data_IF_938616265429
#
_entry.id   IF_938616265429
#
_cell.length_a   1.000
_cell.length_b   1.000
_cell.length_c   1.000
_cell.angle_alpha   90.00
_cell.angle_beta   90.00
_cell.angle_gamma   90.00
#
_symmetry.space_group_name_H-M   'P 1'
#
loop_
_entity.id
_entity.type
_entity.pdbx_description
1 polymer ?
#
# COMPACT_ATOMS: atom_id res chain seq x y z
N UNK A 1 -4.90 -11.70 -21.05
CA UNK A 1 -5.84 -11.32 -20.70
C UNK A 1 -5.83 -12.74 -19.12
N UNK A 2 -5.93 -12.19 -18.23
CA UNK A 2 -6.45 -13.24 -17.28
C UNK A 2 -7.72 -14.12 -17.34
N UNK A 3 -8.04 -15.08 -17.98
CA UNK A 3 -9.36 -15.69 -18.16
C UNK A 3 -10.52 -15.65 -17.19
N UNK A 4 -11.05 -15.40 -17.57
CA UNK A 4 -13.06 -15.73 -16.28
C UNK A 4 -12.64 -16.78 -15.59
N UNK A 5 -11.67 -17.75 -15.95
CA UNK A 5 -12.11 -18.96 -15.09
C UNK A 5 -11.21 -18.92 -14.02
N UNK A 6 -9.83 -18.47 -14.22
CA UNK A 6 -8.94 -18.40 -13.63
C UNK A 6 -8.98 -17.19 -12.43
N UNK A 7 -10.10 -16.14 -12.70
CA UNK A 7 -10.44 -15.16 -11.94
C UNK A 7 -11.68 -15.98 -11.14
N UNK A 8 -12.52 -17.08 -11.29
CA UNK A 8 -13.16 -17.47 -10.19
C UNK A 8 -12.24 -18.56 -9.16
N UNK A 9 -11.43 -19.46 -9.77
CA UNK A 9 -10.44 -20.36 -8.94
C UNK A 9 -9.64 -19.22 -8.17
N UNK A 10 -8.82 -18.10 -8.58
CA UNK A 10 -8.49 -17.52 -7.49
C UNK A 10 -9.27 -16.55 -6.46
N UNK A 11 -10.97 -16.39 -6.87
CA UNK A 11 -11.85 -15.77 -5.66
C UNK A 11 -12.25 -17.18 -4.55
N UNK A 12 -11.98 -17.98 -5.02
CA UNK A 12 -12.29 -19.04 -4.32
C UNK A 12 -11.63 -19.90 -3.43
N UNK A 13 -10.50 -19.16 -3.70
CA UNK A 13 -8.86 -19.51 -3.15
C UNK A 13 -8.78 -18.33 -1.85
N UNK A 14 -8.72 -17.11 -2.30
CA UNK A 14 -8.99 -15.97 -1.63
C UNK A 14 -10.08 -16.15 -0.44
N UNK A 15 -11.13 -16.11 -0.60
CA UNK A 15 -12.16 -16.73 0.16
C UNK A 15 -12.19 -17.99 0.89
N UNK A 16 -11.48 -18.70 0.94
CA UNK A 16 -10.96 -19.58 1.90
C UNK A 16 -10.01 -19.07 2.75
N UNK A 17 -9.35 -18.44 2.31
CA UNK A 17 -7.82 -18.16 3.05
C UNK A 17 -8.61 -16.94 3.98
N UNK A 18 -9.34 -15.88 3.28
CA UNK A 18 -9.92 -15.21 4.48
C UNK A 18 -10.86 -15.86 5.40
N UNK A 19 -11.70 -16.55 4.90
CA UNK A 19 -12.47 -17.32 6.54
C UNK A 19 -11.17 -18.00 7.23
N UNK A 20 -10.27 -18.84 6.81
CA UNK A 20 -9.34 -19.58 7.33
C UNK A 20 -8.52 -18.45 8.33
N UNK A 21 -8.30 -17.78 8.01
CA UNK A 21 -8.10 -16.15 8.77
C UNK A 21 -9.29 -15.60 9.70
N UNK A 22 -10.38 -15.43 9.61
CA UNK A 22 -11.16 -14.88 10.50
C UNK A 22 -11.40 -16.02 11.77
N UNK A 23 -11.60 -16.94 11.22
CA UNK A 23 -11.69 -18.24 12.05
C UNK A 23 -10.68 -18.18 13.64
N UNK A 24 -9.71 -17.55 13.01
CA UNK A 24 -8.70 -18.01 13.81
C UNK A 24 -8.67 -16.32 14.89
N UNK A 25 -9.58 -15.39 14.66
CA UNK A 25 -9.35 -14.32 15.14
C UNK A 25 -10.67 -14.61 16.87
N UNK A 26 -10.56 -13.45 17.95
CA UNK A 26 -11.15 -13.63 19.05
C UNK A 26 -12.00 -12.35 18.55
N UNK A 27 -13.21 -12.56 19.44
CA UNK A 27 -14.14 -11.21 18.94
C UNK A 27 -13.36 -10.22 19.20
N UNK A 28 -12.41 -9.48 19.71
CA UNK A 28 -12.34 -7.59 19.82
C UNK A 28 -11.35 -7.64 18.34
N UNK A 29 -10.17 -8.77 18.28
CA UNK A 29 -9.97 -8.62 17.06
C UNK A 29 -10.84 -8.73 15.69
N UNK A 30 -11.87 -9.52 15.56
CA UNK A 30 -13.11 -9.86 14.30
C UNK A 30 -13.19 -8.33 14.36
N UNK A 31 -13.59 -7.57 15.31
CA UNK A 31 -14.01 -6.54 15.68
C UNK A 31 -13.50 -5.25 13.97
N UNK A 32 -12.12 -5.44 14.38
CA UNK A 32 -11.19 -4.68 13.90
C UNK A 32 -10.94 -5.25 12.42
N UNK A 33 -10.72 -6.76 12.38
CA UNK A 33 -10.46 -7.29 11.27
C UNK A 33 -11.77 -6.99 10.12
N UNK A 34 -12.48 -6.65 10.29
CA UNK A 34 -14.09 -6.59 9.25
C UNK A 34 -14.77 -5.41 9.33
N UNK A 35 -14.84 -4.96 8.09
CA UNK A 35 -15.49 -4.08 7.47
C UNK A 35 -16.85 -4.39 6.78
N UNK A 36 -17.90 -3.16 6.70
CA UNK A 36 -18.97 -3.58 5.83
C UNK A 36 -19.14 -4.16 4.77
N UNK A 37 -20.09 -5.05 3.46
CA UNK A 37 -20.23 -4.94 2.56
C UNK A 37 -19.68 -4.03 1.82
N UNK A 38 -19.01 -3.83 0.40
CA UNK A 38 -19.00 -3.08 -0.37
C UNK A 38 -20.29 -3.02 -0.84
N UNK A 39 -20.68 -2.15 -1.12
CA UNK A 39 -22.39 -1.84 -1.60
C UNK A 39 -22.15 -0.42 -2.79
N UNK A 40 -20.79 -0.30 -3.12
CA UNK A 40 -20.88 0.52 -4.82
C UNK A 40 -21.31 2.47 -4.35
N UNK A 41 -22.20 2.53 -2.66
CA UNK A 41 -22.41 3.68 -2.50
C UNK A 41 -20.87 4.42 -1.75
N UNK A 42 -20.74 5.65 -2.18
CA UNK A 42 -20.01 6.38 -1.70
C UNK A 42 -19.85 6.43 -0.31
N UNK A 43 -20.84 6.90 0.56
CA UNK A 43 -20.41 6.92 2.09
C UNK A 43 -20.08 5.50 2.64
N UNK A 44 -20.51 4.62 2.43
CA UNK A 44 -20.89 3.28 3.34
C UNK A 44 -19.12 2.41 2.41
N UNK A 45 -19.13 2.86 1.61
CA UNK A 45 -17.64 2.49 0.97
C UNK A 45 -16.53 3.18 1.54
N UNK A 46 -16.77 4.08 1.96
CA UNK A 46 -15.48 5.10 2.37
C UNK A 46 -14.45 4.60 2.88
N UNK A 47 -14.41 3.79 3.63
CA UNK A 47 -13.50 3.32 4.56
C UNK A 47 -12.87 2.19 3.94
N UNK A 48 -13.48 1.63 2.64
CA UNK A 48 -12.89 0.61 1.70
C UNK A 48 -11.74 1.25 0.58
N UNK A 49 -12.39 2.27 0.38
CA UNK A 49 -11.55 3.40 -0.49
C UNK A 49 -10.99 4.53 0.24
N UNK A 50 -10.98 4.30 1.04
CA UNK A 50 -9.32 4.68 2.16
C UNK A 50 -8.14 4.01 2.37
N UNK A 51 -7.04 4.14 1.10
CA UNK A 51 -5.70 3.30 1.05
C UNK A 51 -4.52 4.81 0.85
N UNK A 52 -3.39 4.15 2.06
CA UNK A 52 -2.63 4.82 1.67
C UNK A 52 -1.17 4.01 1.37
N UNK A 53 -0.42 4.49 0.79
CA UNK A 53 1.39 4.19 0.42
C UNK A 53 2.42 4.87 1.16
N UNK A 54 2.05 5.23 2.72
CA UNK A 54 2.75 6.09 3.38
C UNK A 54 2.79 5.19 4.75
N UNK A 55 3.47 5.51 5.64
CA UNK A 55 3.49 4.92 6.98
C UNK A 55 2.73 4.70 7.91
N UNK A 56 1.53 5.21 7.81
CA UNK A 56 0.40 5.61 8.38
C UNK A 56 -0.45 4.69 9.26
N UNK A 57 -1.37 4.84 9.56
CA UNK A 57 -2.36 3.48 9.93
C UNK A 57 -3.87 3.19 8.78
N UNK A 58 -3.15 2.00 7.93
CA UNK A 58 -3.87 1.68 6.99
C UNK A 58 -5.49 1.25 7.19
N UNK A 59 -6.14 0.67 8.85
CA UNK A 59 -7.50 0.83 8.98
C UNK A 59 -7.03 -1.24 9.02
N UNK A 60 -7.65 -1.74 9.75
CA UNK A 60 -7.59 -3.46 9.92
C UNK A 60 -6.74 -3.45 10.79
N UNK A 61 -6.91 -5.06 11.27
CA UNK A 61 -6.01 -5.85 12.33
C UNK A 61 -4.53 -5.88 11.83
N UNK A 62 -3.63 -5.04 12.85
CA UNK A 62 -2.42 -5.28 12.67
C UNK A 62 -1.46 -6.61 12.18
N UNK A 63 -0.71 -6.41 12.20
CA UNK A 63 0.44 -7.77 12.12
C UNK A 63 1.01 -7.83 14.22
N UNK A 64 1.49 -6.75 14.20
CA UNK A 64 1.32 -6.42 16.32
C UNK A 64 0.74 -6.95 16.72
N UNK A 65 -0.80 -7.06 16.61
CA UNK A 65 -1.53 -7.27 17.05
C UNK A 65 -2.12 -9.18 17.11
N UNK A 66 -1.34 -9.52 15.78
CA UNK A 66 -1.64 -10.96 15.82
C UNK A 66 -0.92 -12.08 16.80
N UNK A 67 -1.25 -12.70 16.85
CA UNK A 67 -0.43 -14.20 17.29
C UNK A 67 0.10 -14.84 16.03
N UNK A 68 1.30 -15.86 16.16
CA UNK A 68 2.03 -16.09 15.44
C UNK A 68 1.17 -17.02 14.17
N UNK A 69 0.19 -17.99 14.64
CA UNK A 69 -0.68 -18.64 13.71
C UNK A 69 -1.56 -17.67 12.74
N UNK A 70 -2.07 -16.34 13.07
CA UNK A 70 -3.25 -15.52 12.60
C UNK A 70 -2.03 -14.37 11.93
N UNK A 71 -0.89 -14.17 11.79
CA UNK A 71 0.15 -13.65 10.90
C UNK A 71 -0.04 -14.81 9.80
N UNK A 72 0.52 -16.04 10.11
CA UNK A 72 0.57 -16.75 8.60
C UNK A 72 -0.91 -17.10 8.15
N UNK A 73 -1.80 -17.05 8.69
CA UNK A 73 -3.41 -17.28 8.27
C UNK A 73 -3.47 -16.16 7.36
N UNK A 74 -2.77 -14.54 7.69
CA UNK A 74 -3.08 -13.36 7.15
C UNK A 74 -1.97 -13.42 5.87
N UNK A 75 -0.80 -13.75 5.91
CA UNK A 75 0.07 -14.44 4.51
C UNK A 75 -0.23 -15.12 3.72
N UNK A 76 -1.10 -15.94 3.91
CA UNK A 76 -1.64 -17.13 2.87
C UNK A 76 -2.99 -16.28 2.57
N UNK A 77 -4.20 -15.60 2.83
CA UNK A 77 -4.90 -14.49 1.98
C UNK A 77 -3.93 -13.62 0.90
N UNK A 78 -2.98 -12.99 1.72
CA UNK A 78 -1.90 -12.19 0.65
C UNK A 78 -1.49 -12.94 -0.55
N UNK A 79 -0.73 -14.10 -0.03
CA UNK A 79 -0.66 -15.00 -1.26
C UNK A 79 -1.27 -15.31 -2.27
N UNK A 80 -2.92 -15.86 -1.66
CA UNK A 80 -4.17 -16.12 -2.34
C UNK A 80 -4.11 -15.15 -3.24
N UNK A 81 -4.40 -13.83 -3.57
CA UNK A 81 -4.46 -12.70 -4.44
C UNK A 81 -3.59 -12.22 -4.99
N UNK A 82 -2.10 -12.92 -5.06
CA UNK A 82 -1.06 -12.48 -5.46
C UNK A 82 -0.89 -13.20 -6.43
N UNK A 83 0.39 -12.92 -7.20
CA UNK A 83 1.17 -13.89 -8.12
C UNK A 83 2.41 -14.03 -7.31
N UNK A 84 3.08 -15.08 -7.39
CA UNK A 84 4.30 -15.56 -6.64
C UNK A 84 5.90 -14.19 -7.04
N UNK A 85 5.75 -13.38 -7.80
CA UNK A 85 6.56 -12.15 -8.12
C UNK A 85 6.11 -11.18 -7.22
N UNK A 86 4.62 -10.83 -7.01
CA UNK A 86 4.35 -9.88 -6.59
C UNK A 86 4.16 -10.20 -4.85
N UNK A 87 3.89 -11.41 -4.68
CA UNK A 87 3.80 -11.80 -2.89
C UNK A 87 5.41 -11.73 -2.86
N UNK A 88 6.28 -12.56 -3.16
CA UNK A 88 7.84 -12.17 -3.11
C UNK A 88 7.92 -10.05 -2.82
N UNK A 89 7.50 -9.40 -3.69
CA UNK A 89 8.29 -7.91 -3.35
C UNK A 89 7.25 -7.70 -2.27
N UNK A 90 6.38 -8.25 -1.58
CA UNK A 90 5.29 -7.84 -0.74
C UNK A 90 6.13 -8.45 0.73
N UNK A 91 6.76 -9.53 0.45
CA UNK A 91 7.41 -9.93 2.13
C UNK A 91 8.97 -9.24 1.79
N UNK A 92 9.44 -9.19 0.81
CA UNK A 92 10.75 -8.29 0.84
C UNK A 92 10.54 -6.90 1.14
N UNK A 93 9.49 -6.16 0.67
CA UNK A 93 9.11 -4.32 1.27
C UNK A 93 9.20 -4.82 2.87
N UNK A 94 8.40 -5.75 3.36
CA UNK A 94 7.69 -5.75 5.01
C UNK A 94 9.06 -6.00 5.22
N UNK A 95 9.64 -6.76 4.84
CA UNK A 95 11.56 -7.10 5.60
C UNK A 95 12.14 -5.78 5.33
N UNK A 96 12.13 -4.61 4.42
CA UNK A 96 13.01 -3.85 4.58
C UNK A 96 12.77 -2.57 5.34
N UNK A 97 11.74 -2.98 5.93
CA UNK A 97 11.09 -1.87 7.24
C UNK A 97 12.56 -2.14 8.47
N UNK A 98 12.79 -3.12 8.07
CA UNK A 98 14.20 -2.76 9.29
C UNK A 98 15.43 -2.39 8.73
N UNK A 99 15.74 -2.53 7.46
CA UNK A 99 17.23 -1.77 6.83
C UNK A 99 16.74 -0.37 6.75
N UNK A 100 15.70 0.30 6.58
CA UNK A 100 15.00 1.63 6.83
C UNK A 100 15.36 2.06 8.25
N UNK A 101 14.95 1.13 9.23
CA UNK A 101 15.30 1.53 10.31
C UNK A 101 16.62 1.65 11.21
N UNK A 102 17.56 1.23 10.68
CA UNK A 102 18.65 1.05 10.44
C UNK A 102 19.32 2.00 9.78
N UNK A 103 18.79 2.16 8.39
CA UNK A 103 19.35 3.53 7.71
C UNK A 103 19.03 5.00 8.45
N UNK A 104 17.83 5.17 9.25
CA UNK A 104 17.52 6.21 10.17
C UNK A 104 17.95 6.80 11.17
N UNK A 105 18.91 5.33 11.76
CA UNK A 105 19.52 5.34 13.15
C UNK A 105 18.59 4.73 14.61
N UNK A 106 17.44 4.40 14.03
CA UNK A 106 16.73 3.53 15.20
C UNK A 106 15.98 4.52 15.56
N UNK A 107 15.52 5.64 14.99
CA UNK A 107 14.92 6.53 15.83
C UNK A 107 13.23 5.84 15.51
N UNK A 108 12.25 6.65 16.86
CA UNK A 108 10.91 6.63 16.98
C UNK A 108 10.62 7.91 16.61
N UNK A 109 9.71 8.30 15.20
CA UNK A 109 8.79 9.46 15.09
C UNK A 109 7.43 8.93 15.71
N UNK A 110 6.70 10.08 16.23
CA UNK A 110 5.43 10.17 16.59
C UNK A 110 5.06 8.60 17.99
N UNK A 111 3.78 8.55 18.09
CA UNK A 111 3.06 8.02 19.51
C UNK A 111 3.72 5.95 19.04
N UNK A 112 4.44 6.06 18.50
CA UNK A 112 4.81 4.51 18.60
C UNK A 112 6.46 4.48 19.00
N UNK A 113 6.62 3.22 19.95
CA UNK A 113 7.51 3.08 20.55
C UNK A 113 8.87 2.29 19.17
N UNK A 114 8.36 2.03 18.54
CA UNK A 114 9.11 1.65 17.62
C UNK A 114 9.03 2.27 15.80
N UNK A 115 10.14 2.73 15.40
CA UNK A 115 9.56 4.01 14.02
C UNK A 115 9.26 2.75 12.98
N UNK A 116 10.45 2.73 12.12
CA UNK A 116 9.76 1.40 11.13
C UNK A 116 9.46 0.29 11.68
N UNK A 117 8.86 -0.69 11.57
CA UNK A 117 7.79 -1.89 11.84
C UNK A 117 7.64 -2.66 10.76
N UNK A 118 8.24 -3.95 11.03
CA UNK A 118 7.63 -4.95 10.05
C UNK A 118 6.23 -5.20 10.75
N UNK A 119 5.78 -5.25 11.60
CA UNK A 119 4.53 -5.52 11.95
C UNK A 119 3.20 -4.39 12.08
N UNK A 120 3.69 -3.16 11.30
CA UNK A 120 2.79 -2.55 11.50
C UNK A 120 2.23 -2.21 10.04
N UNK A 121 1.62 -3.76 9.53
CA UNK A 121 1.09 -3.97 8.11
C UNK A 121 -0.64 -4.34 8.71
N UNK A 122 -1.88 -4.16 8.10
CA UNK A 122 -3.13 -4.33 8.45
C UNK A 122 -3.42 -5.10 7.22
N UNK A 123 -4.15 -5.85 8.05
CA UNK A 123 -5.59 -6.67 6.99
C UNK A 123 -6.97 -6.19 8.00
N UNK A 124 -7.72 -6.39 6.65
CA UNK A 124 -9.21 -5.65 6.79
C UNK A 124 -10.32 -6.63 5.63
N UNK A 125 -10.85 -7.28 6.24
CA UNK A 125 -12.31 -7.76 5.17
C UNK A 125 -13.33 -7.28 5.38
N UNK A 126 -13.68 -6.82 3.72
CA UNK A 126 -15.19 -6.31 3.81
C UNK A 126 -16.44 -7.11 3.27
N UNK A 127 -17.47 -7.08 4.23
CA UNK A 127 -18.20 -8.32 3.71
C UNK A 127 -17.90 -9.61 4.28
N UNK A 128 -18.55 -10.63 3.67
CA UNK A 128 -18.37 -12.05 3.86
C UNK A 128 -18.09 -13.20 2.75
N UNK A 129 -16.81 -13.10 2.95
CA UNK A 129 -16.18 -13.78 1.66
C UNK A 129 -16.77 -15.44 1.53
N UNK A 130 -17.05 -15.38 -0.27
CA UNK A 130 -17.76 -16.76 -0.38
C UNK A 130 -17.95 -16.53 -2.17
N UNK A 131 -18.58 -17.33 -2.45
CA UNK A 131 -19.09 -17.93 -3.71
C UNK A 131 -20.08 -16.42 -4.49
N UNK A 132 -20.79 -15.96 -3.56
CA UNK A 132 -22.14 -14.96 -4.05
C UNK A 132 -21.99 -13.85 -2.97
N UNK A 133 -22.37 -12.53 -3.47
CA UNK A 133 -22.66 -11.24 -3.05
C UNK A 133 -21.11 -10.46 -2.91
N UNK A 134 -20.86 -9.35 -2.59
CA UNK A 134 -20.12 -8.57 -2.56
C UNK A 134 -19.23 -8.75 -1.66
N UNK A 135 -17.58 -8.88 -1.95
CA UNK A 135 -16.81 -8.76 -0.51
C UNK A 135 -15.67 -8.51 -1.49
N UNK A 136 -14.24 -8.10 -0.24
CA UNK A 136 -13.26 -7.35 -0.70
C UNK A 136 -11.93 -7.70 0.54
N UNK A 137 -10.90 -7.29 0.37
CA UNK A 137 -10.22 -7.66 1.10
C UNK A 137 -9.16 -6.41 1.11
N UNK A 138 -8.49 -5.55 1.93
CA UNK A 138 -7.42 -4.97 1.72
C UNK A 138 -6.04 -5.68 2.93
N UNK A 139 -4.59 -5.32 2.18
CA UNK A 139 -3.64 -5.56 2.78
C UNK A 139 -2.67 -3.95 2.75
N UNK A 140 -2.37 -3.04 3.55
CA UNK A 140 -1.64 -2.21 3.76
C UNK A 140 -0.70 -1.76 5.02
N UNK A 141 0.73 -1.15 4.29
CA UNK A 141 1.45 -0.61 5.01
C UNK A 141 2.70 0.37 4.36
N UNK A 142 3.60 0.44 5.40
CA UNK A 142 4.71 1.79 4.59
C UNK A 142 4.85 0.89 2.90
N UNK A 143 4.75 1.66 1.67
CA UNK A 143 4.97 1.43 1.08
C UNK A 143 4.16 -0.02 0.05
N UNK A 144 3.14 -0.57 0.75
CA UNK A 144 1.86 -1.82 0.11
C UNK A 144 0.73 -1.57 0.30
N UNK A 145 0.04 -1.15 -0.54
CA UNK A 145 -1.64 -1.59 -0.65
C UNK A 145 -2.19 -2.12 -1.61
N UNK A 146 -2.26 -3.16 -1.25
CA UNK A 146 -3.20 -3.94 -2.05
C UNK A 146 -4.55 -4.26 -1.67
N UNK A 147 -5.69 -3.61 -3.17
CA UNK A 147 -7.11 -4.06 -2.67
C UNK A 147 -8.21 -5.11 -3.59
N UNK A 148 -8.61 -5.84 -2.68
CA UNK A 148 -9.24 -6.98 -3.73
C UNK A 148 -10.45 -6.37 -3.95
N UNK A 149 -11.51 -6.86 -5.06
CA UNK A 149 -12.70 -6.78 -4.86
C UNK A 149 -13.55 -8.04 -5.69
N UNK A 150 -14.41 -8.93 -4.67
CA UNK A 150 -15.17 -10.16 -5.34
C UNK A 150 -16.38 -9.98 -5.71
N UNK A 151 -17.14 -10.17 -6.81
CA UNK A 151 -18.74 -10.16 -6.93
C UNK A 151 -19.00 -11.56 -7.39
N UNK A 152 -19.82 -11.92 -6.46
CA UNK A 152 -20.85 -13.63 -7.42
C UNK A 152 -19.21 -14.80 -7.74
N UNK A 153 -18.31 -14.86 -6.49
CA UNK A 153 -17.38 -15.76 -6.55
C UNK A 153 -16.23 -15.32 -8.00
N UNK A 154 -16.00 -13.71 -7.98
CA UNK A 154 -15.39 -13.26 -9.41
C UNK A 154 -14.49 -12.29 -8.99
N UNK A 155 -13.09 -12.09 -9.01
CA UNK A 155 -12.30 -11.07 -9.37
C UNK A 155 -12.64 -10.05 -10.20
N UNK A 156 -13.23 -9.04 -9.04
CA UNK A 156 -13.58 -7.93 -10.32
C UNK A 156 -12.80 -6.63 -10.39
N UNK A 157 -11.90 -6.09 -9.29
CA UNK A 157 -11.54 -5.11 -9.38
C UNK A 157 -9.67 -5.98 -8.39
N UNK A 158 -8.88 -5.16 -8.78
CA UNK A 158 -7.37 -5.18 -7.62
C UNK A 158 -6.79 -4.13 -7.40
N UNK A 159 -7.36 -3.04 -7.48
CA UNK A 159 -6.79 -1.44 -7.42
C UNK A 159 -7.71 -0.68 -6.73
N UNK A 160 -6.83 -0.24 -5.44
CA UNK A 160 -5.81 0.38 -6.48
C UNK A 160 -4.98 -0.90 -5.68
N UNK A 161 -3.53 -0.74 -6.40
CA UNK A 161 -2.45 -1.56 -5.93
C UNK A 161 -1.25 -0.81 -6.05
N UNK A 162 -0.80 -0.41 -4.80
CA UNK A 162 0.80 -0.12 -5.14
C UNK A 162 2.03 -0.94 -4.02
N UNK A 163 3.37 -0.71 -4.62
CA UNK A 163 3.97 -1.40 -4.10
C UNK A 163 5.50 -0.60 -4.82
N UNK A 164 5.70 -0.09 -3.49
CA UNK A 164 6.99 0.66 -4.13
C UNK A 164 8.08 -0.20 -2.93
N UNK A 165 9.53 0.35 -2.58
CA UNK A 165 9.94 -0.01 -1.60
C UNK A 165 10.88 1.06 -1.45
N UNK A 166 11.07 1.37 0.36
CA UNK A 166 12.28 2.25 0.65
C UNK A 166 13.32 1.81 1.67
N UNK A 167 14.61 0.79 1.32
CA UNK A 167 15.09 1.92 0.59
C UNK A 167 14.45 1.08 -0.64
N UNK A 168 14.70 1.77 -2.37
CA UNK A 168 15.04 1.15 -3.25
C UNK A 168 15.54 0.17 -3.88
N UNK A 169 16.98 0.38 -3.28
CA UNK A 169 18.32 0.00 -3.30
C UNK A 169 18.85 -0.89 -2.20
N UNK A 170 19.15 -1.86 -1.89
CA UNK A 170 20.26 -2.14 -0.87
C UNK A 170 21.24 -3.03 -0.98
N UNK A 171 22.62 -2.61 -0.19
CA UNK A 171 23.61 -3.49 -0.38
C UNK A 171 23.50 -5.11 0.21
N UNK A 172 23.90 -5.77 -0.46
CA UNK A 172 24.10 -7.64 -0.52
C UNK A 172 25.26 -7.79 -0.08
N UNK A 173 25.70 -9.09 0.36
CA UNK A 173 26.84 -9.38 0.81
C UNK A 173 27.54 -9.48 -1.11
N UNK A 174 29.09 -8.95 -0.96
CA UNK A 174 29.57 -9.10 -2.20
C UNK A 174 29.06 -7.97 -3.30
N UNK A 175 29.06 -7.89 -4.56
CA UNK A 175 29.07 -6.95 -5.50
C UNK A 175 27.24 -6.80 -5.50
N UNK A 176 26.55 -7.65 -5.46
CA UNK A 176 25.03 -7.56 -5.54
C UNK A 176 24.26 -6.96 -4.66
N UNK A 177 22.98 -6.39 -5.49
CA UNK A 177 22.39 -5.15 -4.84
C UNK A 177 20.77 -5.57 -4.92
N UNK A 178 20.05 -5.88 -3.89
CA UNK A 178 18.77 -5.86 -3.88
C UNK A 178 17.82 -4.51 -4.33
N UNK A 179 17.31 -5.06 -5.58
CA UNK A 179 15.86 -3.83 -5.98
C UNK A 179 14.98 -4.87 -6.79
N UNK A 180 13.78 -4.57 -5.19
CA UNK A 180 12.80 -5.60 -5.46
C UNK A 180 11.88 -5.16 -6.52
N UNK A 181 11.78 -3.87 -6.75
CA UNK A 181 11.22 -2.97 -7.79
C UNK A 181 11.76 -2.91 -9.58
N UNK A 182 13.08 -3.54 -9.65
CA UNK A 182 14.25 -2.74 -10.22
C UNK A 182 13.93 -3.23 -11.71
N UNK A 183 13.52 -4.31 -12.25
CA UNK A 183 13.00 -4.94 -13.17
C UNK A 183 11.52 -3.86 -13.65
N UNK A 184 10.57 -3.82 -12.96
CA UNK A 184 9.85 -2.65 -13.71
C UNK A 184 10.01 -1.41 -13.34
N UNK A 185 10.73 -0.54 -12.71
CA UNK A 185 11.42 0.40 -13.10
C UNK A 185 12.37 1.30 -14.44
N UNK A 186 13.49 0.04 -14.30
CA UNK A 186 13.89 -0.48 -15.61
C UNK A 186 12.67 -0.30 -16.86
N UNK A 187 12.43 -1.33 -17.05
CA UNK A 187 11.58 -1.34 -17.98
C UNK A 187 10.31 -0.30 -18.53
N UNK A 188 9.88 0.14 -17.20
CA UNK A 188 9.47 1.67 -17.62
C UNK A 188 9.89 2.76 -18.17
N UNK A 189 11.52 2.61 -17.37
CA UNK A 189 12.70 3.96 -17.98
C UNK A 189 12.49 3.27 -19.63
N UNK A 190 12.90 2.14 -19.79
CA UNK A 190 13.26 1.66 -21.44
C UNK A 190 11.47 1.92 -22.40
N UNK A 191 10.74 2.40 -21.92
CA UNK A 191 9.70 2.29 -22.54
C UNK A 191 9.32 3.72 -22.92
N UNK A 192 9.89 4.50 -21.82
CA UNK A 192 10.23 5.99 -22.48
C UNK A 192 11.42 6.43 -23.37
N UNK A 193 12.31 5.84 -23.08
CA UNK A 193 13.61 5.67 -24.17
C UNK A 193 13.41 5.77 -25.50
N UNK A 194 12.07 4.12 -25.40
CA UNK A 194 11.84 4.20 -27.03
C UNK A 194 11.26 4.51 -27.66
N UNK A 195 10.68 6.01 -26.85
CA UNK A 195 10.18 6.57 -27.41
C UNK A 195 10.13 7.61 -28.56
N UNK A 196 10.11 7.96 -29.77
CA UNK A 196 10.43 8.66 -30.94
C UNK A 196 10.74 10.14 -29.87
N UNK A 197 11.63 10.56 -30.60
CA UNK A 197 11.47 12.42 -29.86
C UNK A 197 10.82 13.03 -29.78
N UNK A 198 9.80 12.61 -30.82
CA UNK A 198 8.12 13.80 -30.82
C UNK A 198 7.66 13.35 -29.76
N UNK A 199 7.07 12.15 -29.45
CA UNK A 199 6.31 11.54 -28.76
C UNK A 199 6.90 11.63 -27.36
N UNK A 200 8.82 11.45 -26.80
CA UNK A 200 8.69 11.65 -25.75
C UNK A 200 8.85 12.95 -25.16
N UNK A 201 8.52 14.10 -26.06
CA UNK A 201 8.79 15.14 -25.84
C UNK A 201 7.48 15.79 -25.01
N UNK A 202 6.50 14.94 -25.34
CA UNK A 202 5.38 15.32 -25.00
C UNK A 202 4.76 14.18 -23.51
N UNK A 203 5.70 12.86 -23.66
CA UNK A 203 5.50 12.21 -22.42
C UNK A 203 5.82 12.35 -21.45
N UNK A 204 7.16 13.05 -21.35
CA UNK A 204 7.92 13.36 -20.36
C UNK A 204 7.70 14.88 -19.95
N UNK A 205 7.04 15.23 -18.83
CA UNK A 205 6.49 16.19 -18.58
C UNK A 205 7.20 17.32 -17.65
N UNK A 206 8.25 16.77 -17.14
CA UNK A 206 9.24 17.37 -16.32
C UNK A 206 10.68 16.92 -16.86
N UNK A 207 11.59 17.99 -16.39
CA UNK A 207 13.09 17.37 -16.32
C UNK A 207 13.40 16.64 -15.03
N UNK A 208 12.55 16.47 -14.05
CA UNK A 208 12.84 16.49 -12.70
C UNK A 208 11.89 15.62 -12.00
N UNK A 209 11.68 14.78 -11.65
CA UNK A 209 10.50 13.74 -10.88
C UNK A 209 10.31 14.54 -10.03
N UNK A 210 8.97 14.38 -9.64
CA UNK A 210 8.44 15.44 -8.39
C UNK A 210 8.48 14.60 -7.24
N UNK A 211 8.40 15.42 -5.70
CA UNK A 211 8.93 14.82 -4.38
C UNK A 211 7.62 13.58 -4.65
N UNK A 212 6.65 13.61 -4.74
CA UNK A 212 6.15 12.32 -4.51
C UNK A 212 4.76 12.22 -5.41
N UNK A 213 3.76 11.31 -5.44
CA UNK A 213 3.02 11.14 -6.47
C UNK A 213 1.60 11.87 -6.46
N UNK A 214 2.10 12.72 -7.28
CA UNK A 214 0.91 13.56 -7.56
C UNK A 214 -0.61 13.12 -7.00
N UNK A 215 -1.15 12.16 -7.86
CA UNK A 215 -2.41 11.85 -7.63
C UNK A 215 -2.84 11.66 -6.32
N UNK A 216 -1.48 10.96 -5.21
CA UNK A 216 -1.71 10.80 -3.68
C UNK A 216 -2.39 9.24 -3.62
N UNK A 217 -2.96 10.51 -2.38
CA UNK A 217 -4.28 8.80 -2.38
C UNK A 217 -5.96 8.77 -2.63
N UNK A 218 -5.67 9.46 -3.83
CA UNK A 218 -7.30 9.82 -4.67
C UNK A 218 -7.64 8.84 -5.36
N UNK A 219 -9.07 8.18 -5.62
CA UNK A 219 -9.74 7.30 -5.78
C UNK A 219 -9.88 7.98 -7.33
N UNK A 220 -10.11 9.12 -7.65
CA UNK A 220 -10.54 10.35 -8.14
C UNK A 220 -9.67 11.40 -8.22
N UNK A 221 -8.73 11.18 -9.74
CA UNK A 221 -7.95 12.29 -9.57
C UNK A 221 -8.34 13.84 -10.27
N UNK A 222 -8.42 14.95 -9.83
CA UNK A 222 -8.58 16.14 -10.29
C UNK A 222 -7.81 17.25 -11.02
N UNK A 223 -8.05 18.17 -12.19
CA UNK A 223 -7.11 19.19 -12.60
C UNK A 223 -6.93 20.02 -11.11
N UNK A 224 -5.52 20.53 -10.84
CA UNK A 224 -5.51 21.03 -10.06
C UNK A 224 -4.69 20.37 -8.56
N UNK A 225 -5.00 18.85 -8.91
CA UNK A 225 -4.43 18.10 -7.35
C UNK A 225 -2.57 18.21 -7.51
N UNK A 226 -2.54 18.26 -5.84
CA UNK A 226 -0.99 17.88 -5.61
C UNK A 226 -0.95 16.83 -5.05
N UNK A 227 0.14 16.48 -5.18
CA UNK A 227 0.99 15.58 -3.94
C UNK A 227 0.51 15.99 -2.89
N UNK A 228 0.43 14.76 -1.68
CA UNK A 228 0.48 15.28 0.01
C UNK A 228 1.22 15.70 0.27
N UNK A 229 0.61 16.77 0.96
CA UNK A 229 2.43 17.28 2.24
C UNK A 229 2.28 16.25 3.02
N UNK A 230 3.47 16.50 3.78
CA UNK A 230 3.69 15.94 5.03
C UNK A 230 2.58 15.49 6.09
N UNK A 231 1.75 16.39 6.66
CA UNK A 231 0.79 16.93 7.64
C UNK A 231 -0.33 15.74 6.91
N UNK A 232 0.14 15.35 5.63
CA UNK A 232 -1.95 15.06 4.79
C UNK A 232 -1.37 13.32 4.95
N UNK A 233 -0.28 12.78 5.33
CA UNK A 233 0.38 11.67 5.34
C UNK A 233 -0.81 10.56 5.92
N UNK A 234 -1.27 11.04 7.10
CA UNK A 234 -1.80 10.39 8.35
C UNK A 234 -3.53 10.43 8.28
N UNK A 235 -3.70 9.27 8.59
CA UNK A 235 -4.96 8.36 8.33
C UNK A 235 -5.82 9.79 9.56
N UNK A 236 -5.51 10.87 10.47
CA UNK A 236 -5.95 11.59 11.39
C UNK A 236 -5.52 12.59 10.40
N UNK A 237 -6.33 14.18 10.55
CA UNK A 237 -6.09 14.91 9.49
C UNK A 237 -5.30 15.98 10.72
N UNK A 238 -5.14 15.82 11.72
CA UNK A 238 -3.97 16.57 12.49
C UNK A 238 -3.70 16.07 13.74
N UNK A 239 -2.62 16.27 14.05
CA UNK A 239 -1.91 15.45 15.45
C UNK A 239 -2.25 16.58 16.42
N UNK A 240 -3.34 15.61 18.00
CA UNK A 240 -3.50 16.51 18.51
C UNK A 240 -2.50 17.80 18.85
N UNK A 241 -1.11 17.41 18.64
CA UNK A 241 0.18 18.42 19.20
C UNK A 241 0.27 19.24 18.34
N UNK A 242 0.51 20.80 18.79
CA UNK A 242 0.75 21.59 17.87
C UNK A 242 2.39 21.50 17.25
N UNK A 243 3.05 21.16 18.11
CA UNK A 243 4.47 21.21 18.06
C UNK A 243 4.33 20.02 17.06
N UNK A 244 4.37 19.13 17.26
CA UNK A 244 4.25 17.62 16.12
C UNK A 244 4.11 18.15 14.58
N UNK A 245 2.46 19.13 14.18
CA UNK A 245 2.09 19.01 13.80
C UNK A 245 3.08 20.30 12.68
N UNK A 246 3.82 21.31 13.74
CA UNK A 246 4.54 22.20 12.84
C UNK A 246 6.36 21.92 12.23
N UNK A 247 6.65 20.47 12.76
CA UNK A 247 7.51 19.48 12.49
C UNK A 247 7.29 19.24 11.02
N UNK A 248 6.56 18.54 10.84
CA UNK A 248 6.14 18.24 9.87
C UNK A 248 5.80 19.07 8.81
N UNK A 249 5.22 20.17 9.11
CA UNK A 249 4.89 21.33 7.97
C UNK A 249 6.53 22.08 8.08
N UNK A 250 7.01 22.09 8.61
CA UNK A 250 8.86 22.07 8.24
C UNK A 250 9.52 21.92 7.57
N UNK A 251 9.36 20.02 8.07
CA UNK A 251 9.79 19.65 6.58
C UNK A 251 8.95 19.04 5.74
N UNK A 252 7.66 19.13 5.63
CA UNK A 252 7.22 19.73 3.83
C UNK A 252 7.56 20.46 3.05
N UNK A 253 7.68 21.51 3.49
CA UNK A 253 8.64 23.20 3.01
C UNK A 253 9.45 22.34 2.56
N UNK A 254 10.69 22.26 3.66
CA UNK A 254 12.16 21.50 3.32
C UNK A 254 11.92 20.48 2.23
N UNK A 255 11.01 19.81 1.65
CA UNK A 255 11.04 18.76 0.93
C UNK A 255 10.92 19.61 -0.67
N UNK A 256 10.50 20.28 -0.88
CA UNK A 256 8.95 20.94 -1.70
C UNK A 256 10.59 22.43 -1.93
N UNK A 257 11.09 22.60 -1.32
CA UNK A 257 12.08 23.61 -1.49
C UNK A 257 13.38 23.12 -2.59
N UNK A 258 13.79 21.30 -2.02
CA UNK A 258 14.39 20.56 -2.40
C UNK A 258 14.32 20.14 -3.56
N UNK A 259 13.26 19.72 -4.04
CA UNK A 259 12.55 19.57 -5.14
C UNK A 259 12.13 20.61 -6.34
N UNK A 260 12.67 21.64 -5.79
CA UNK A 260 12.81 23.03 -7.01
C UNK A 260 11.71 23.22 -7.18
N UNK A 261 10.65 22.41 -6.89
CA UNK A 261 8.87 22.47 -7.97
C UNK A 261 8.56 24.17 -7.69
N UNK A 262 8.72 24.89 -8.91
CA UNK A 262 7.81 25.72 -8.60
C UNK A 262 6.43 25.56 -9.37
N UNK A 263 5.33 25.61 -8.91
CA UNK A 263 4.07 25.44 -9.98
C UNK A 263 4.14 26.30 -11.42
N UNK A 264 4.23 24.61 -12.26
CA UNK A 264 4.19 24.67 -13.87
C UNK A 264 2.71 25.24 -14.50
#
# INVERSE_FOLDING_TARGET
MIGAADTRETADAMAGAASAWLDTLDPAQREVAVGHAPTGDGAADAERRRWFYTPTDHGGLTFHDQLPPQQRAAMKLVASGLSRAAYVTVATVMGLENVLDHTEGFVTLFDRTRGRDPQMYHLRVFGEPGDTGTWGWRFGGHHVSVNILVVDGVVVASTPCFLGADPATSELLGDAVLRPLGRVEDLARDLVRSLPAELRGRAVLLDKAPPDLVAANRTEPQEGDNWIPLAGIWRTESFADPEQQRKLDDMSEAIEERAAFTDA
#
